data_IF_762141838130
#
_entry.id   IF_762141838130
#
_cell.length_a   1.000
_cell.length_b   1.000
_cell.length_c   1.000
_cell.angle_alpha   90.00
_cell.angle_beta   90.00
_cell.angle_gamma   90.00
#
_symmetry.space_group_name_H-M   'P 1'
#
loop_
_entity.id
_entity.type
_entity.pdbx_description
1 polymer ?
#
# COMPACT_ATOMS: atom_id res chain seq x y z
N UNK A 1 54.14 -5.69 -8.54
CA UNK A 1 54.76 -7.38 -8.59
C UNK A 1 53.65 -8.09 -7.83
N UNK A 2 52.91 -8.79 -8.81
CA UNK A 2 51.90 -9.66 -8.37
C UNK A 2 52.58 -11.22 -8.13
N UNK A 3 52.92 -11.73 -6.95
CA UNK A 3 53.17 -12.86 -6.70
C UNK A 3 52.97 -13.77 -6.72
N UNK A 4 53.42 -14.93 -7.92
CA UNK A 4 52.53 -15.91 -8.85
C UNK A 4 52.23 -17.09 -7.93
N UNK A 5 51.15 -18.20 -8.08
CA UNK A 5 50.37 -18.50 -7.27
C UNK A 5 51.66 -19.88 -7.11
N UNK A 6 51.40 -20.21 -5.73
CA UNK A 6 52.60 -21.17 -5.17
C UNK A 6 51.67 -22.63 -5.07
N UNK A 7 52.11 -23.53 -6.21
CA UNK A 7 51.24 -24.83 -6.36
C UNK A 7 52.26 -25.49 -5.74
N UNK A 8 51.33 -26.16 -4.42
CA UNK A 8 51.33 -27.23 -3.58
C UNK A 8 50.85 -28.45 -3.53
N UNK A 9 50.90 -29.73 -4.69
CA UNK A 9 49.91 -30.29 -4.88
C UNK A 9 48.40 -30.34 -4.57
N UNK A 10 47.59 -30.37 -5.60
CA UNK A 10 46.26 -30.27 -6.15
C UNK A 10 45.29 -29.93 -5.39
N UNK A 11 45.66 -28.75 -4.29
CA UNK A 11 44.88 -28.29 -3.82
C UNK A 11 44.13 -27.00 -4.32
N UNK A 12 43.55 -26.62 -5.35
CA UNK A 12 43.27 -25.18 -5.89
C UNK A 12 42.49 -24.86 -5.01
N UNK A 13 43.74 -23.70 -4.83
CA UNK A 13 43.12 -22.70 -3.31
C UNK A 13 41.52 -22.27 -3.60
N UNK A 14 40.66 -23.07 -2.77
CA UNK A 14 38.90 -22.12 -2.69
C UNK A 14 39.17 -21.08 -3.65
N UNK A 15 38.34 -20.68 -4.03
CA UNK A 15 38.26 -19.08 -5.09
C UNK A 15 37.98 -18.34 -4.41
N UNK A 16 38.57 -17.16 -4.19
CA UNK A 16 38.93 -16.45 -2.81
C UNK A 16 37.15 -15.63 -2.93
N UNK A 17 36.55 -15.47 -1.77
CA UNK A 17 35.03 -15.61 -1.89
C UNK A 17 34.92 -14.07 -2.66
N UNK A 18 33.97 -14.30 -3.90
CA UNK A 18 33.58 -12.84 -4.40
C UNK A 18 33.20 -11.88 -3.54
N UNK A 19 33.00 -10.74 -3.66
CA UNK A 19 32.67 -9.50 -3.34
C UNK A 19 31.47 -9.82 -2.88
N UNK A 20 30.37 -9.97 -4.06
CA UNK A 20 28.91 -10.73 -3.94
C UNK A 20 28.50 -11.57 -3.09
N UNK A 21 29.35 -12.76 -2.53
CA UNK A 21 29.23 -13.89 -1.45
C UNK A 21 29.49 -12.89 -0.04
N UNK A 22 30.48 -12.20 0.26
CA UNK A 22 30.52 -11.66 1.05
C UNK A 22 29.59 -10.39 1.56
N UNK A 23 28.80 -9.57 0.55
CA UNK A 23 28.22 -8.66 0.61
C UNK A 23 26.61 -8.93 0.08
N UNK A 24 26.23 -9.62 -0.57
CA UNK A 24 25.19 -10.23 -0.55
C UNK A 24 23.59 -9.54 0.23
N UNK A 25 24.02 -9.93 1.84
CA UNK A 25 22.56 -9.82 2.46
C UNK A 25 22.98 -8.15 2.77
N UNK A 26 24.05 -7.45 2.59
CA UNK A 26 23.96 -5.88 2.84
C UNK A 26 23.44 -5.21 1.39
N UNK A 27 23.62 -5.99 0.03
CA UNK A 27 22.60 -5.34 -1.08
C UNK A 27 21.70 -5.94 -0.87
N UNK A 28 21.17 -7.11 -0.40
CA UNK A 28 19.43 -7.02 -0.68
C UNK A 28 18.76 -6.32 0.47
N UNK A 29 19.22 -6.48 1.90
CA UNK A 29 19.06 -5.06 3.06
C UNK A 29 18.81 -4.07 2.22
N UNK A 30 19.51 -3.42 1.79
CA UNK A 30 19.74 -1.82 0.97
C UNK A 30 18.92 -1.71 0.03
N UNK A 31 18.62 -2.52 -0.92
CA UNK A 31 17.61 -2.99 -2.28
C UNK A 31 16.47 -2.89 -1.57
N UNK A 32 16.01 -4.01 -0.23
CA UNK A 32 14.81 -3.79 0.80
C UNK A 32 14.15 -2.99 1.26
N UNK A 33 14.74 -1.96 1.66
CA UNK A 33 14.78 -0.57 2.07
C UNK A 33 14.54 0.50 1.05
N UNK A 34 15.03 0.32 0.25
CA UNK A 34 14.83 1.07 -1.06
C UNK A 34 13.79 0.92 -1.84
N UNK A 35 13.06 -0.07 -1.78
CA UNK A 35 11.44 -0.62 -2.23
C UNK A 35 10.78 -0.36 -1.36
N UNK A 36 10.97 -0.17 0.08
CA UNK A 36 9.97 -0.17 1.43
C UNK A 36 9.52 1.16 0.96
N UNK A 37 10.86 1.68 1.08
CA UNK A 37 10.39 3.73 0.77
C UNK A 37 10.00 4.08 -0.10
N UNK A 38 10.09 3.57 -1.40
CA UNK A 38 9.33 3.91 -2.44
C UNK A 38 7.99 3.34 -2.51
N UNK A 39 7.59 2.23 -1.88
CA UNK A 39 6.57 1.86 -1.96
C UNK A 39 5.74 2.96 -1.15
N UNK A 40 6.22 3.31 0.43
CA UNK A 40 5.63 3.96 1.68
C UNK A 40 5.33 5.76 1.21
N UNK A 41 6.42 6.08 0.22
CA UNK A 41 6.43 7.41 -0.56
C UNK A 41 5.43 7.31 -1.32
N UNK A 42 5.08 6.73 -2.17
CA UNK A 42 4.19 6.50 -3.38
C UNK A 42 3.21 6.19 -3.69
N UNK A 43 2.64 5.36 -2.34
CA UNK A 43 1.79 4.43 -2.43
C UNK A 43 0.50 5.21 -1.26
N UNK A 44 1.68 5.91 -0.23
CA UNK A 44 1.05 6.53 0.88
C UNK A 44 -0.06 7.76 0.46
N UNK A 45 0.16 8.41 -0.72
CA UNK A 45 -1.09 9.17 -0.82
C UNK A 45 -1.98 8.41 -1.90
N UNK A 46 -2.71 7.19 -1.42
CA UNK A 46 -3.92 6.46 -1.46
C UNK A 46 -5.08 7.12 -0.53
N UNK A 47 -5.62 7.88 -0.65
CA UNK A 47 -6.39 9.01 -0.21
C UNK A 47 -7.04 8.34 0.94
N UNK A 48 -6.96 8.66 2.28
CA UNK A 48 -7.76 7.58 3.54
C UNK A 48 -9.16 7.97 2.89
N UNK A 49 -9.55 6.89 2.27
CA UNK A 49 -11.13 6.65 1.77
C UNK A 49 -11.90 7.45 3.22
N UNK A 50 -12.48 8.56 2.79
CA UNK A 50 -13.09 9.93 3.38
C UNK A 50 -14.13 8.50 3.98
N UNK A 51 -14.37 8.50 5.52
CA UNK A 51 -15.50 7.56 6.11
C UNK A 51 -16.81 8.95 5.30
N UNK A 52 -17.54 8.00 4.77
CA UNK A 52 -18.69 8.21 4.24
C UNK A 52 -19.45 8.59 5.68
N UNK A 53 -19.37 9.75 5.94
CA UNK A 53 -19.97 10.52 6.99
C UNK A 53 -21.25 10.98 6.18
N UNK A 54 -22.51 10.51 7.08
CA UNK A 54 -23.52 10.64 6.49
C UNK A 54 -24.08 11.82 7.12
N UNK A 55 -24.13 12.46 5.67
CA UNK A 55 -24.31 14.12 5.55
C UNK A 55 -25.51 13.99 6.38
N UNK A 56 -25.93 15.12 7.49
CA UNK A 56 -27.67 14.83 8.06
C UNK A 56 -28.52 15.74 6.46
N UNK A 57 -29.47 14.75 6.57
CA UNK A 57 -30.30 15.29 5.12
C UNK A 57 -30.86 16.39 5.85
N UNK A 58 -30.82 17.51 5.82
CA UNK A 58 -32.05 18.91 6.00
C UNK A 58 -33.09 18.16 5.73
N UNK A 59 -34.43 18.09 6.59
CA UNK A 59 -35.44 17.42 6.28
C UNK A 59 -35.91 19.14 5.91
N UNK A 60 -36.23 19.24 4.64
CA UNK A 60 -37.11 20.21 3.92
C UNK A 60 -38.40 20.23 4.77
N UNK A 61 -38.93 21.27 5.35
CA UNK A 61 -40.60 21.12 5.98
C UNK A 61 -41.39 20.76 4.68
N UNK A 62 -42.47 19.49 5.18
CA UNK A 62 -43.31 18.88 4.20
C UNK A 62 -44.54 20.69 4.16
N UNK A 63 -44.17 20.74 2.77
CA UNK A 63 -45.43 22.22 2.39
C UNK A 63 -46.67 21.54 2.64
N UNK A 64 -47.38 21.68 4.00
CA UNK A 64 -48.85 21.22 4.02
C UNK A 64 -49.52 22.16 2.96
N UNK A 65 -49.59 21.57 1.61
CA UNK A 65 -50.36 21.57 0.68
C UNK A 65 -51.91 21.48 1.43
N UNK A 66 -52.75 22.01 0.89
CA UNK A 66 -54.36 22.04 1.62
C UNK A 66 -54.99 20.42 1.48
N UNK A 67 -55.56 19.98 2.64
CA UNK A 67 -56.08 18.96 2.99
C UNK A 67 -57.08 19.02 1.77
N UNK A 68 -56.91 17.83 0.34
CA UNK A 68 -58.60 17.96 -0.02
C UNK A 68 -59.25 16.83 0.68
N UNK A 69 -60.10 17.25 1.79
CA UNK A 69 -61.22 16.05 2.24
C UNK A 69 -61.54 15.19 0.87
N UNK A 70 -61.70 14.09 1.60
CA UNK A 70 -62.51 12.76 0.66
C UNK A 70 -63.70 12.89 1.62
N UNK A 71 -64.99 13.34 0.83
CA UNK A 71 -66.41 13.06 1.10
C UNK A 71 -66.59 11.81 1.27
N UNK A 72 -67.33 10.63 2.30
CA UNK A 72 -67.91 9.38 2.39
C UNK A 72 -69.07 9.87 1.17
N UNK A 73 -69.19 8.48 0.48
CA UNK A 73 -70.91 8.71 -0.03
C UNK A 73 -71.53 7.86 1.19
N UNK A 74 -73.06 9.17 1.81
CA UNK A 74 -74.17 8.78 2.32
C UNK A 74 -75.06 6.83 1.77
N UNK A 75 -75.29 6.16 3.18
CA UNK A 75 -75.77 5.07 3.05
C UNK A 75 -77.26 5.97 3.13
N UNK A 76 -78.06 5.36 2.51
CA UNK A 76 -79.81 5.31 2.45
C UNK A 76 -79.97 3.81 2.50
#
# INVERSE_FOLDING_TARGET
MAKGPTVIGILTEPPAPTWWRANRHKALLILGLLAGYYIGTHLGDAPAQQPHTPRPGHTAPATTGPHSTPTPPGAT
#
